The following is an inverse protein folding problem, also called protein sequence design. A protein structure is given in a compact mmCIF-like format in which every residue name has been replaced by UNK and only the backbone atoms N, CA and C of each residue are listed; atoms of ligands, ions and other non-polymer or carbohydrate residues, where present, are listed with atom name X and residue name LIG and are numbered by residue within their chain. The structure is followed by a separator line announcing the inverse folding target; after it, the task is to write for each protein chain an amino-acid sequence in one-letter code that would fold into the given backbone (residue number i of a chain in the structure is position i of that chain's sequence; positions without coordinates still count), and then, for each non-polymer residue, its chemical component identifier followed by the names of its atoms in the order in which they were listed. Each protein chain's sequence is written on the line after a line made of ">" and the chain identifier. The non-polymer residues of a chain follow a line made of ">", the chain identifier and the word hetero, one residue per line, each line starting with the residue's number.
data_IF_529886200384
#
_entry.id   IF_529886200384
#
_cell.length_a   1.000
_cell.length_b   1.000
_cell.length_c   1.000
_cell.angle_alpha   90.00
_cell.angle_beta   90.00
_cell.angle_gamma   90.00
#
_symmetry.space_group_name_H-M   'P 1'
#
loop_
_entity.id
_entity.type
_entity.pdbx_description
1 polymer ?
#
# COMPACT_ATOMS: atom_id res chain seq x y z
N UNK A 1 -3.92 11.23 2.44
CA UNK A 1 -5.14 11.04 1.38
C UNK A 1 -4.86 9.32 0.79
N UNK A 2 -3.39 8.98 0.41
CA UNK A 2 -3.04 7.67 -0.24
C UNK A 2 -3.12 6.54 0.64
N UNK A 3 -2.86 6.83 2.13
CA UNK A 3 -3.00 5.54 3.44
C UNK A 3 -4.27 5.58 3.63
N UNK A 4 -5.60 6.74 3.42
CA UNK A 4 -6.55 6.02 3.73
C UNK A 4 -7.22 5.54 2.42
N UNK A 5 -6.97 5.81 1.43
CA UNK A 5 -7.71 5.56 -0.08
C UNK A 5 -7.77 3.98 -0.66
N UNK A 6 -6.40 3.65 0.16
CA UNK A 6 -5.53 2.25 -0.27
C UNK A 6 -4.94 2.24 -1.87
N UNK A 7 -4.76 0.75 -2.11
CA UNK A 7 -3.76 0.63 -3.57
C UNK A 7 -4.68 1.32 -4.57
N UNK A 8 -3.57 1.82 -5.86
CA UNK A 8 -2.79 2.16 -5.74
C UNK A 8 -3.07 3.94 -5.95
N UNK A 9 -3.64 4.56 -4.90
CA UNK A 9 -4.03 6.17 -4.97
C UNK A 9 -2.92 6.60 -4.34
N UNK A 10 -2.33 6.40 -3.28
CA UNK A 10 -0.95 6.79 -3.09
C UNK A 10 0.18 7.32 -4.33
N UNK A 11 0.26 5.62 -4.91
CA UNK A 11 1.22 6.05 -5.97
C UNK A 11 0.76 7.44 -7.55
N UNK A 12 -0.52 6.72 -7.63
CA UNK A 12 -0.96 7.74 -8.65
C UNK A 12 -0.77 9.45 -7.80
N UNK A 13 -1.14 9.59 -6.35
CA UNK A 13 -1.13 10.97 -6.57
C UNK A 13 0.15 11.58 -6.29
N UNK A 14 1.36 10.35 -6.28
CA UNK A 14 2.38 11.03 -5.85
C UNK A 14 3.41 10.81 -7.63
N UNK A 15 3.05 10.38 -8.51
CA UNK A 15 3.14 10.80 -9.21
C UNK A 15 2.50 11.54 -10.30
N UNK A 16 1.30 11.86 -9.98
CA UNK A 16 0.88 13.49 -10.55
C UNK A 16 1.39 14.58 -9.54
N UNK A 17 1.80 14.59 -8.55
CA UNK A 17 2.79 15.83 -8.45
C UNK A 17 4.27 15.94 -8.62
N UNK A 18 4.88 14.47 -8.76
CA UNK A 18 5.79 14.58 -9.55
C UNK A 18 6.12 14.85 -10.72
N UNK A 19 4.68 14.78 -11.60
CA UNK A 19 4.30 15.28 -12.98
C UNK A 19 4.47 16.95 -13.49
N UNK A 20 3.71 17.20 -12.16
CA UNK A 20 3.15 18.98 -12.26
C UNK A 20 4.71 19.50 -11.20
N UNK A 21 5.88 19.43 -11.71
CA UNK A 21 7.05 19.26 -10.79
C UNK A 21 6.92 20.01 -9.61
N UNK A 22 6.10 19.66 -8.38
CA UNK A 22 5.67 20.10 -7.29
C UNK A 22 6.84 19.57 -6.47
N UNK A 23 7.17 17.98 -6.54
CA UNK A 23 7.96 17.00 -6.08
C UNK A 23 9.24 16.64 -6.50
N UNK A 24 10.47 16.76 -6.25
CA UNK A 24 11.47 16.10 -7.01
C UNK A 24 11.71 14.99 -6.75
N UNK A 25 12.54 14.05 -7.41
CA UNK A 25 12.71 12.63 -7.29
C UNK A 25 12.70 11.93 -6.35
N UNK A 26 13.44 12.30 -5.59
CA UNK A 26 13.87 12.20 -4.03
C UNK A 26 12.41 12.16 -3.19
N UNK A 27 11.90 12.93 -3.24
CA UNK A 27 10.75 13.85 -2.81
C UNK A 27 9.46 12.74 -3.43
N UNK A 28 9.68 12.38 -4.02
CA UNK A 28 7.91 11.20 -4.58
C UNK A 28 8.57 9.74 -4.57
N UNK A 29 9.97 9.37 -4.31
CA UNK A 29 10.16 8.57 -3.91
C UNK A 29 10.46 7.92 -2.61
N UNK A 30 10.28 8.94 -1.12
CA UNK A 30 9.86 8.86 -0.21
C UNK A 30 8.47 8.77 -0.08
N UNK A 31 7.98 9.54 -0.96
CA UNK A 31 6.51 9.91 -0.54
C UNK A 31 5.71 8.47 -1.09
N UNK A 32 6.06 7.79 -2.27
CA UNK A 32 5.87 6.61 -2.41
C UNK A 32 5.88 5.22 -1.89
N UNK A 33 6.55 5.66 -1.40
CA UNK A 33 7.49 4.42 -0.70
C UNK A 33 6.24 3.84 0.89
N UNK A 34 5.45 4.70 1.31
CA UNK A 34 4.98 4.98 2.36
C UNK A 34 3.33 4.96 2.48
N UNK A 35 3.50 5.74 1.29
CA UNK A 35 1.61 6.45 1.11
C UNK A 35 0.80 5.35 0.44
N UNK A 36 1.61 4.47 -0.50
CA UNK A 36 1.55 3.50 -1.19
C UNK A 36 0.82 1.64 -0.32
N UNK A 37 -0.36 2.29 0.59
CA UNK A 37 -1.01 1.43 1.66
C UNK A 37 -2.20 0.94 1.20
N UNK A 38 -2.22 -0.29 2.49
CA UNK A 38 -4.00 -1.04 2.40
C UNK A 38 -4.92 0.44 3.05
N UNK A 39 -5.67 0.17 2.74
CA UNK A 39 -7.52 1.14 3.14
C UNK A 39 -7.55 0.77 4.32
N UNK A 40 -8.31 1.41 5.09
CA UNK A 40 -8.76 0.86 6.66
C UNK A 40 -10.21 -0.39 5.77
N UNK A 41 -10.39 0.04 5.29
CA UNK A 41 -12.12 -1.40 4.51
C UNK A 41 -10.90 -2.31 3.75
N UNK A 42 -10.12 -2.29 3.80
CA UNK A 42 -9.38 -3.92 3.14
C UNK A 42 -9.02 -4.47 4.41
N UNK A 43 -8.56 -3.74 5.63
CA UNK A 43 -7.83 -4.26 6.47
C UNK A 43 -8.91 -5.25 7.39
N UNK A 44 -10.14 -3.98 7.71
CA UNK A 44 -10.96 -4.63 8.42
C UNK A 44 -12.13 -5.66 8.08
N UNK A 45 -12.50 -5.30 6.66
CA UNK A 45 -13.71 -5.86 5.97
C UNK A 45 -13.14 -6.89 5.12
N UNK A 46 -12.32 -6.77 4.49
CA UNK A 46 -11.59 -8.11 3.55
C UNK A 46 -10.76 -9.16 4.44
N UNK A 47 -9.62 -8.44 4.93
CA UNK A 47 -8.67 -9.30 5.64
C UNK A 47 -9.63 -10.08 7.31
N UNK A 48 -9.55 -9.34 8.44
CA UNK A 48 -9.90 -9.22 9.48
C UNK A 48 -11.70 -10.29 9.62
N UNK A 49 -12.76 -9.44 8.80
CA UNK A 49 -13.77 -9.98 9.18
C UNK A 49 -14.22 -10.89 7.87
N UNK A 50 -13.59 -10.66 6.11
CA UNK A 50 -13.72 -11.97 5.39
C UNK A 50 -12.48 -13.30 5.31
N UNK A 51 -11.56 -12.94 5.77
CA UNK A 51 -10.29 -13.99 5.68
C UNK A 51 -10.40 -14.43 7.36
N UNK A 52 -10.64 -14.03 8.18
CA UNK A 52 -9.95 -14.18 9.44
C UNK A 52 -11.35 -14.60 10.49
N UNK A 53 -12.33 -14.34 9.45
CA UNK A 53 -13.73 -14.12 10.24
C UNK A 53 -13.87 -13.87 12.08
N UNK A 54 -12.80 -13.14 12.05
CA UNK A 54 -12.90 -12.15 13.67
C UNK A 54 -12.63 -10.66 13.38
N UNK A 55 -13.31 -10.28 13.31
CA UNK A 55 -13.51 -8.49 13.13
C UNK A 55 -12.77 -7.70 14.30
N UNK A 56 -12.56 -8.63 15.46
CA UNK A 56 -11.60 -7.61 16.48
C UNK A 56 -10.36 -7.92 15.81
N UNK A 57 -9.17 -8.89 15.48
CA UNK A 57 -8.39 -8.60 14.60
C UNK A 57 -8.26 -7.36 13.80
N UNK A 58 -9.04 -6.77 13.08
CA UNK A 58 -8.89 -5.28 12.51
C UNK A 58 -8.41 -4.45 13.14
N UNK A 59 -8.38 -3.90 14.65
CA UNK A 59 -7.72 -3.00 15.22
C UNK A 59 -5.79 -4.00 15.14
N UNK A 60 -5.95 -4.59 15.59
CA UNK A 60 -4.26 -5.02 15.60
C UNK A 60 -3.69 -4.91 14.49
N UNK A 61 -3.94 -5.44 13.23
CA UNK A 61 -3.98 -5.12 11.79
C UNK A 61 -3.67 -4.05 11.41
N UNK A 62 -4.81 -3.15 11.41
CA UNK A 62 -4.19 -1.66 11.23
C UNK A 62 -3.55 -1.06 11.80
N UNK A 63 -3.14 -0.89 13.09
CA UNK A 63 -2.19 -0.59 14.19
C UNK A 63 -0.73 -1.26 13.25
N UNK A 64 -0.65 -2.04 13.39
CA UNK A 64 0.46 -3.09 12.92
C UNK A 64 0.80 -2.59 11.40
N UNK A 65 0.09 -2.37 10.60
CA UNK A 65 0.34 -2.33 9.35
C UNK A 65 0.53 -0.30 8.89
N UNK A 66 -0.26 0.54 9.89
CA UNK A 66 0.36 1.79 9.58
C UNK A 66 1.50 1.90 10.56
N UNK A 67 2.00 1.55 11.66
CA UNK A 67 3.11 1.29 12.42
C UNK A 67 4.38 0.74 11.57
N UNK A 68 4.20 0.01 10.97
CA UNK A 68 5.32 -0.48 9.66
C UNK A 68 5.34 0.55 8.36
N UNK A 69 4.32 1.44 7.93
CA UNK A 69 3.83 2.71 7.35
C UNK A 69 4.67 3.91 7.39
N UNK A 70 5.00 4.12 9.00
CA UNK A 70 5.07 4.75 9.52
C UNK A 70 6.60 4.75 9.66
N UNK A 71 7.04 3.77 10.21
CA UNK A 71 8.61 3.57 10.16
C UNK A 71 9.37 3.50 9.05
N UNK A 72 8.68 2.93 7.55
CA UNK A 72 9.42 2.96 6.68
C UNK A 72 9.03 4.41 6.25
N UNK A 73 8.24 5.54 6.61
CA UNK A 73 8.39 6.59 6.12
C UNK A 73 9.19 7.20 6.80
N UNK A 74 9.89 7.09 7.83
CA UNK A 74 10.82 7.73 9.17
C UNK A 74 12.39 7.05 8.23
N UNK A 75 12.30 5.88 7.79
CA UNK A 75 13.61 5.56 7.60
C UNK A 75 13.78 6.13 5.93
N UNK A 76 12.80 6.24 5.40
CA UNK A 76 12.88 7.05 3.75
C UNK A 76 13.48 8.08 3.76
N UNK A 77 13.06 9.19 5.54
CA UNK A 77 13.56 10.27 5.28
C UNK A 77 15.40 10.24 5.02
N UNK A 78 16.05 9.37 5.48
CA UNK A 78 17.61 9.50 5.30
C UNK A 78 17.71 8.98 3.79
N UNK A 79 16.67 8.61 2.98
CA UNK A 79 17.19 8.15 1.08
C UNK A 79 17.44 9.89 0.78
N UNK A 80 18.49 9.56 -0.26
CA UNK A 80 18.87 10.98 -0.97
C UNK A 80 19.36 12.40 -0.80
N UNK A 81 19.55 11.85 0.81
CA UNK A 81 20.19 13.18 1.64
C UNK A 81 21.49 13.56 1.06
N UNK A 82 22.73 12.92 0.78
CA UNK A 82 23.60 13.20 -0.35
C UNK A 82 23.18 14.01 -1.63
N UNK A 83 22.21 13.16 -2.27
CA UNK A 83 22.28 13.84 -3.55
C UNK A 83 21.30 15.19 -3.46
N UNK A 84 20.64 15.77 -2.41
CA UNK A 84 20.13 16.92 -2.03
C UNK A 84 20.99 17.69 -1.55
N UNK A 85 21.78 17.41 -1.44
CA UNK A 85 23.39 18.51 -0.82
C UNK A 85 23.65 19.40 -1.71
N UNK A 86 23.29 21.20 -1.83
CA UNK A 86 23.49 21.76 -2.97
C UNK A 86 22.63 22.07 -3.68
N UNK A 87 21.38 21.58 -3.41
CA UNK A 87 19.99 22.15 -4.65
C UNK A 87 19.20 23.00 -3.31
N UNK A 88 19.24 24.21 -4.08
CA UNK A 88 18.35 25.14 -2.72
C UNK A 88 16.84 24.84 -2.65
N UNK A 89 17.34 24.51 -1.57
CA UNK A 89 15.55 24.06 -0.50
C UNK A 89 14.81 24.91 -1.56
N UNK A 90 13.41 24.92 -1.69
CA UNK A 90 12.28 25.25 -1.88
C UNK A 90 12.01 25.55 -0.01
N UNK A 91 11.64 27.05 -0.33
CA UNK A 91 11.54 27.40 1.00
C UNK A 91 10.38 26.87 1.61
N UNK A 92 10.06 26.41 2.70
CA UNK A 92 8.56 25.72 3.01
C UNK A 92 7.60 26.91 2.91
N UNK A 93 6.87 26.88 2.34
CA UNK A 93 5.19 27.62 2.29
C UNK A 93 4.94 27.52 3.77
N UNK A 94 4.35 28.50 4.85
CA UNK A 94 3.60 28.05 5.58
C UNK A 94 2.52 27.46 5.12
N UNK A 95 2.48 26.66 5.77
CA UNK A 95 0.76 25.63 5.95
C UNK A 95 -0.17 26.88 6.33
N UNK A 96 -0.89 27.50 5.08
CA UNK A 96 -2.46 28.38 5.33
C UNK A 96 -3.64 27.68 5.03
N UNK A 97 -4.47 27.21 5.58
CA UNK A 97 -5.17 26.41 5.47
C UNK A 97 -6.05 27.59 4.63
N UNK A 98 -6.57 28.86 4.99
CA UNK A 98 -7.17 29.72 3.90
C UNK A 98 -6.75 29.94 2.77
N UNK A 99 -5.64 29.82 2.22
CA UNK A 99 -5.06 29.39 1.59
C UNK A 99 -5.05 28.51 0.44
N UNK A 100 -4.80 27.14 1.33
CA UNK A 100 -5.34 25.86 0.42
C UNK A 100 -6.68 25.96 0.23
N UNK A 101 -7.71 26.55 1.30
CA UNK A 101 -9.17 26.83 0.70
C UNK A 101 -9.80 27.06 -0.84
N UNK A 102 -8.77 28.62 -0.09
CA UNK A 102 -9.01 29.80 -1.44
C UNK A 102 -8.18 29.35 -2.96
N UNK A 103 -7.22 28.07 -2.75
CA UNK A 103 -6.74 28.00 -4.14
C UNK A 103 -7.73 26.66 -4.84
N UNK A 104 -8.35 26.03 -3.46
CA UNK A 104 -9.25 24.46 -4.05
C UNK A 104 -10.68 25.33 -4.76
N UNK A 105 -10.77 26.56 -3.83
CA UNK A 105 -11.97 27.25 -4.73
C UNK A 105 -11.78 27.80 -5.87
N UNK A 106 -10.61 28.27 -6.26
CA UNK A 106 -10.24 29.06 -7.82
C UNK A 106 -10.13 27.60 -8.83
N UNK A 107 -9.51 26.74 -8.29
CA UNK A 107 -9.25 25.51 -9.51
C UNK A 107 -10.40 24.76 -9.57
N UNK A 108 -11.55 24.88 -8.60
CA UNK A 108 -12.76 24.50 -9.15
C UNK A 108 -13.54 25.57 -10.03
N UNK A 109 -13.51 26.40 -10.06
CA UNK A 109 -14.14 27.63 -10.95
C UNK A 109 -12.93 27.71 -12.32
N UNK A 110 -12.07 27.36 -12.47
CA UNK A 110 -11.31 26.83 -13.41
C UNK A 110 -11.58 25.62 -14.29
N UNK A 111 -12.15 24.89 -13.41
CA UNK A 111 -12.36 23.57 -14.08
C UNK A 111 -14.30 23.12 -13.46
N UNK A 112 -14.76 24.07 -14.16
CA UNK A 112 -16.13 23.61 -14.68
C UNK A 112 -16.60 22.27 -15.39
N UNK A 113 -16.96 21.48 -14.90
CA UNK A 113 -17.08 20.28 -15.52
C UNK A 113 -18.67 19.82 -14.95
N UNK A 114 -19.76 19.47 -15.87
CA UNK A 114 -20.90 19.24 -15.64
C UNK A 114 -20.78 17.89 -14.70
N UNK A 115 -21.48 18.04 -13.66
CA UNK A 115 -21.07 16.93 -12.51
C UNK A 115 -21.39 15.37 -13.36
N UNK A 116 -22.79 15.05 -14.50
CA UNK A 116 -22.45 14.17 -14.81
C UNK A 116 -21.07 13.16 -15.43
N UNK A 117 -20.81 14.16 -15.72
CA UNK A 117 -18.97 14.17 -16.47
C UNK A 117 -18.19 14.32 -15.45
N UNK A 118 -17.85 14.13 -14.09
CA UNK A 118 -17.18 14.16 -13.22
C UNK A 118 -17.28 13.02 -12.41
N UNK A 119 -18.90 12.37 -12.39
CA UNK A 119 -19.57 11.38 -11.66
C UNK A 119 -18.76 10.13 -12.82
N UNK A 120 -19.15 10.08 -14.17
CA UNK A 120 -18.49 9.62 -15.35
C UNK A 120 -17.15 9.03 -15.46
N UNK A 121 -16.28 10.10 -15.04
CA UNK A 121 -15.04 9.92 -15.18
C UNK A 121 -14.26 8.93 -13.59
N UNK A 122 -15.04 9.41 -12.39
CA UNK A 122 -15.00 9.25 -11.30
C UNK A 122 -14.81 7.76 -11.60
N UNK A 123 -16.43 6.98 -11.89
CA UNK A 123 -16.75 5.43 -12.03
C UNK A 123 -15.78 4.90 -13.38
N UNK A 124 -15.47 5.44 -13.73
CA UNK A 124 -14.95 4.80 -15.22
C UNK A 124 -12.89 4.80 -14.51
N UNK A 125 -13.20 5.56 -13.79
CA UNK A 125 -11.02 5.69 -13.18
C UNK A 125 -11.29 4.36 -12.25
N UNK A 126 -12.17 4.28 -11.14
CA UNK A 126 -12.77 3.33 -10.57
C UNK A 126 -13.03 1.62 -10.95
N UNK A 127 -13.49 1.87 -11.84
CA UNK A 127 -13.40 0.31 -12.84
C UNK A 127 -12.10 0.05 -13.08
N UNK A 128 -11.47 0.87 -14.09
CA UNK A 128 -9.97 0.77 -14.26
C UNK A 128 -9.12 0.12 -13.12
N UNK A 129 -8.94 0.92 -12.21
CA UNK A 129 -8.45 0.95 -10.99
C UNK A 129 -8.29 -0.62 -10.36
N UNK A 130 -9.77 -1.13 -10.14
CA UNK A 130 -10.05 -2.68 -9.64
C UNK A 130 -10.16 -3.68 -10.71
N UNK A 131 -9.76 -3.25 -11.86
CA UNK A 131 -9.49 -4.40 -13.18
C UNK A 131 -8.33 -4.72 -12.95
N UNK A 132 -7.24 -2.90 -12.60
CA UNK A 132 -5.85 -2.99 -12.36
C UNK A 132 -5.39 -3.62 -11.23
N UNK A 133 -6.02 -3.79 -10.63
CA UNK A 133 -5.81 -4.83 -8.97
C UNK A 133 -5.99 -5.85 -9.07
N UNK A 134 -7.43 -6.49 -9.57
CA UNK A 134 -7.98 -7.70 -9.64
C UNK A 134 -6.76 -8.14 -10.67
N UNK A 135 -6.40 -7.81 -11.96
CA UNK A 135 -5.73 -8.38 -12.69
C UNK A 135 -4.22 -8.48 -12.27
N UNK A 136 -3.07 -7.72 -11.03
CA UNK A 136 -2.70 -8.09 -10.33
C UNK A 136 -2.56 -8.96 -9.59
N UNK A 137 -3.62 -9.36 -9.05
CA UNK A 137 -4.09 -10.55 -8.07
C UNK A 137 -3.78 -11.20 -8.73
N UNK A 138 -4.41 -11.83 -10.00
CA UNK A 138 -4.29 -13.09 -10.84
C UNK A 138 -3.08 -13.39 -10.90
N UNK A 139 -2.08 -12.43 -11.49
CA UNK A 139 -0.69 -12.31 -12.59
C UNK A 139 -0.08 -13.06 -11.12
N UNK A 140 -0.06 -12.70 -9.90
CA UNK A 140 1.21 -12.97 -8.68
C UNK A 140 -0.10 -14.46 -8.47
N UNK A 141 -1.21 -14.32 -8.32
CA UNK A 141 -1.55 -16.18 -8.02
C UNK A 141 -0.90 -16.80 -9.31
N UNK A 142 -0.78 -16.41 -10.25
CA UNK A 142 -0.46 -17.39 -11.27
C UNK A 142 1.03 -17.54 -10.73
N UNK A 143 2.01 -16.72 -10.37
CA UNK A 143 3.44 -16.58 -10.55
C UNK A 143 3.79 -17.62 -9.35
N UNK A 144 3.33 -17.35 -8.00
CA UNK A 144 2.90 -18.06 -6.94
C UNK A 144 2.56 -19.76 -7.10
N UNK A 145 1.81 -19.92 -7.92
CA UNK A 145 1.27 -21.64 -7.91
C UNK A 145 2.48 -22.13 -9.27
N UNK A 146 2.91 -21.31 -10.12
CA UNK A 146 4.51 -21.65 -10.94
C UNK A 146 5.73 -21.84 -9.87
N UNK A 147 5.82 -21.36 -9.15
CA UNK A 147 6.99 -21.29 -8.19
C UNK A 147 6.77 -22.56 -7.17
N UNK A 148 5.58 -22.54 -6.86
CA UNK A 148 5.05 -23.91 -6.25
C UNK A 148 5.42 -25.19 -6.77
N UNK A 149 4.87 -25.11 -8.23
CA UNK A 149 5.26 -26.30 -9.08
C UNK A 149 6.55 -26.84 -9.46
N UNK A 150 7.10 -25.73 -9.44
CA UNK A 150 9.13 -25.63 -9.89
C UNK A 150 9.41 -26.21 -8.59
N UNK A 151 9.13 -26.47 -7.33
CA UNK A 151 9.68 -26.38 -5.99
C UNK A 151 10.39 -25.54 -5.79
N UNK A 152 10.38 -24.30 -6.12
CA UNK A 152 11.68 -23.31 -5.42
C UNK A 152 11.09 -22.82 -4.59
N UNK A 153 9.60 -23.22 -4.16
CA UNK A 153 8.91 -22.15 -2.89
C UNK A 153 9.40 -22.94 -1.51
N UNK A 154 9.87 -24.54 -1.72
CA UNK A 154 10.60 -25.20 -0.82
C UNK A 154 11.97 -24.94 -0.79
N UNK A 155 12.69 -24.82 -1.69
CA UNK A 155 13.90 -24.23 -1.60
C UNK A 155 14.24 -23.05 -0.98
N UNK A 156 13.45 -21.92 -1.05
CA UNK A 156 12.96 -21.11 0.44
C UNK A 156 12.58 -21.35 1.24
N UNK A 157 12.25 -22.10 1.47
CA UNK A 157 11.66 -22.48 2.67
C UNK A 157 12.71 -22.38 4.28
N UNK A 158 13.22 -22.93 4.25
CA UNK A 158 14.50 -23.27 5.04
C UNK A 158 15.04 -21.61 5.52
N UNK A 159 15.32 -20.97 4.58
CA UNK A 159 15.75 -19.30 4.94
C UNK A 159 14.18 -18.99 5.58
N UNK A 160 13.32 -18.73 5.20
CA UNK A 160 12.32 -18.36 6.22
C UNK A 160 11.55 -18.90 7.18
N UNK A 161 12.45 -20.16 7.14
CA UNK A 161 11.41 -21.09 8.86
C UNK A 161 12.80 -19.85 9.55
N UNK A 162 13.69 -20.15 9.22
CA UNK A 162 15.22 -19.66 9.93
C UNK A 162 15.04 -18.02 10.93
N UNK A 163 14.01 -16.93 9.77
CA UNK A 163 13.41 -15.89 10.31
C UNK A 163 12.72 -16.14 11.04
N UNK A 164 11.63 -16.63 10.87
CA UNK A 164 10.25 -16.84 11.46
C UNK A 164 10.66 -17.34 12.99
N UNK A 165 11.35 -18.23 13.21
CA UNK A 165 12.14 -18.37 14.26
C UNK A 165 12.77 -17.28 15.24
N UNK A 166 13.04 -16.18 14.33
CA UNK A 166 13.85 -15.31 15.12
C UNK A 166 12.82 -14.66 15.61
N UNK A 167 11.99 -14.70 15.16
CA UNK A 167 10.41 -13.64 15.77
C UNK A 167 9.62 -14.50 16.08
N UNK A 168 9.63 -15.79 16.60
CA UNK A 168 9.14 -16.09 17.29
C UNK A 168 7.32 -16.86 16.62
N UNK A 169 7.56 -16.89 15.44
CA UNK A 169 6.13 -17.36 14.76
C UNK A 169 6.44 -18.32 14.31
N UNK A 170 5.15 -19.36 13.88
CA UNK A 170 4.77 -20.44 13.80
C UNK A 170 5.45 -20.71 12.21
N UNK A 171 6.14 -22.23 12.32
CA UNK A 171 7.16 -22.61 10.85
C UNK A 171 6.32 -22.84 9.93
N UNK A 172 5.19 -22.76 10.17
CA UNK A 172 3.77 -23.00 8.99
C UNK A 172 3.36 -21.79 8.59
N UNK A 173 4.03 -20.78 8.49
CA UNK A 173 3.66 -19.06 7.96
C UNK A 173 4.76 -19.29 7.18
N UNK A 174 6.08 -19.79 6.68
CA UNK A 174 7.05 -20.06 5.38
C UNK A 174 5.76 -19.73 4.20
N UNK A 175 5.29 -20.81 4.14
CA UNK A 175 4.96 -20.69 2.11
C UNK A 175 3.41 -19.23 2.09
N UNK A 176 2.72 -19.29 3.61
CA UNK A 176 1.96 -17.84 3.27
C UNK A 176 2.51 -16.92 3.44
N UNK A 177 4.09 -16.60 4.19
CA UNK A 177 4.65 -15.09 4.25
C UNK A 177 5.27 -15.25 2.98
N UNK A 178 5.80 -16.06 1.99
CA UNK A 178 6.69 -16.00 0.84
C UNK A 178 5.40 -15.89 -0.03
N UNK A 179 4.34 -16.52 -0.11
CA UNK A 179 3.82 -15.68 -0.98
C UNK A 179 2.70 -14.46 -1.04
N UNK A 180 2.76 -13.81 0.71
CA UNK A 180 2.65 -12.61 1.03
C UNK A 180 3.38 -11.76 0.63
N UNK A 181 4.91 -12.05 0.09
CA UNK A 181 5.49 -11.04 -0.53
C UNK A 181 5.46 -10.45 -2.05
N UNK A 182 5.11 -11.24 -2.88
CA UNK A 182 4.69 -11.17 -3.58
C UNK A 182 2.91 -10.33 -3.95
N UNK A 183 1.83 -11.19 -3.12
CA UNK A 183 0.84 -10.94 -2.91
C UNK A 183 0.29 -11.08 -1.75
N UNK A 184 -0.41 -9.96 -0.94
CA UNK A 184 -0.61 -9.57 0.13
C UNK A 184 -1.88 -9.94 0.55
N UNK A 185 -2.72 -10.07 -0.27
CA UNK A 185 -4.00 -10.88 -0.07
C UNK A 185 -4.24 -12.24 -0.21
N UNK A 186 -3.25 -12.86 -0.78
CA UNK A 186 -3.19 -14.38 -1.13
C UNK A 186 -2.02 -14.90 0.67
N UNK A 187 -1.05 -14.18 0.57
CA UNK A 187 -0.85 -14.23 1.41
C UNK A 187 -1.72 -14.47 3.45
N UNK A 188 -2.01 -13.19 3.11
CA UNK A 188 -3.17 -13.39 4.24
C UNK A 188 -4.00 -14.35 4.53
N UNK A 189 -4.64 -14.92 2.71
CA UNK A 189 -5.80 -15.70 3.07
C UNK A 189 -5.13 -17.07 3.37
N UNK A 190 -3.91 -17.34 3.10
CA UNK A 190 -3.34 -18.52 3.46
C UNK A 190 -3.43 -18.62 4.98
N UNK A 191 -2.86 -17.28 5.59
CA UNK A 191 -2.49 -17.45 7.36
C UNK A 191 -3.86 -18.02 7.49
N UNK A 192 -4.80 -17.42 7.23
CA UNK A 192 -6.39 -16.98 8.11
C UNK A 192 -6.59 -18.56 8.23
N UNK A 193 -6.35 -19.35 7.00
CA UNK A 193 -6.48 -20.64 7.02
C UNK A 193 -5.67 -21.75 7.57
N UNK A 194 -4.85 -21.47 8.53
CA UNK A 194 -4.11 -22.51 9.00
C UNK A 194 -4.90 -22.41 10.24
N UNK A 195 -4.05 -23.65 11.30
CA UNK A 195 -4.41 -24.19 12.34
C UNK A 195 -4.55 -22.95 13.73
N UNK A 196 -3.16 -22.57 13.79
CA UNK A 196 -2.89 -21.05 14.55
C UNK A 196 -3.58 -20.07 14.51
N UNK A 197 -4.23 -19.97 13.47
CA UNK A 197 -5.17 -18.42 12.41
C UNK A 197 -6.61 -19.01 13.81
N UNK A 198 -7.12 -19.87 13.90
CA UNK A 198 -7.97 -20.37 14.61
C UNK A 198 -7.98 -19.86 15.90
N UNK A 199 -6.62 -19.64 16.55
CA UNK A 199 -7.10 -19.41 17.92
C UNK A 199 -6.92 -17.99 18.27
N UNK A 200 -6.39 -16.91 17.45
CA UNK A 200 -6.54 -16.06 17.28
C UNK A 200 -7.96 -15.18 17.53
#
# INVERSE_FOLDING_TARGET
>A
MGMASGYPSGAKLTARLYQEKQLSTIEAERLASFTNSSNPLFIFGAVSAGFFNNPHLGLVLAISHYLGNISVGLIMRFHGIRKEKGKPKRSPRPFSLPYALRTLHQTRLKNEQPLGKLLGDAVRSSVQTLLMIGGFIILFSVVNKLLYMMHLTEQFAPLLRQLLRLTQLPEQFDIPVFSGLFEITLGSQMISQTEEASLL
#
